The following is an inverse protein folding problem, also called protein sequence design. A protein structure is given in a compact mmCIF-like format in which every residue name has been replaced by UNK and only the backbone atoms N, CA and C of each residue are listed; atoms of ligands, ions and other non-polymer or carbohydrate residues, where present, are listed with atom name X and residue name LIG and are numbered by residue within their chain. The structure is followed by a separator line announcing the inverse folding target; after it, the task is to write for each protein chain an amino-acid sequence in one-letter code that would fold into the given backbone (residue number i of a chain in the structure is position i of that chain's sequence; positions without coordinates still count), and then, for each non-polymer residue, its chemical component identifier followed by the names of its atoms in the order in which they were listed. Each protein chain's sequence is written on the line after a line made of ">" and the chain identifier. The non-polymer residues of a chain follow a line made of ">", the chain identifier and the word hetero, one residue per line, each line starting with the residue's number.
data_IF_560604276648
#
_entry.id   IF_560604276648
#
_cell.length_a   1.000
_cell.length_b   1.000
_cell.length_c   1.000
_cell.angle_alpha   90.00
_cell.angle_beta   90.00
_cell.angle_gamma   90.00
#
_symmetry.space_group_name_H-M   'P 1'
#
loop_
_entity.id
_entity.type
_entity.pdbx_description
1 polymer ?
#
# COMPACT_ATOMS: atom_id res chain seq x y z
N UNK A 1 8.72 91.72 -5.20
CA UNK A 1 10.17 91.51 -6.72
C UNK A 1 10.78 89.79 -5.41
N UNK A 2 10.71 88.42 -6.42
CA UNK A 2 10.46 88.48 -7.71
C UNK A 2 9.85 87.30 -7.93
N UNK A 3 9.24 87.09 -8.99
CA UNK A 3 8.55 85.79 -8.89
C UNK A 3 9.45 84.17 -9.58
N UNK A 4 9.17 83.35 -9.53
CA UNK A 4 9.62 82.21 -9.94
C UNK A 4 8.25 80.94 -10.14
N UNK A 5 7.85 81.10 -11.33
CA UNK A 5 6.44 80.21 -11.27
C UNK A 5 7.23 78.60 -12.16
N UNK A 6 6.47 77.88 -11.72
CA UNK A 6 5.74 76.16 -12.58
C UNK A 6 6.95 75.78 -13.45
N UNK A 7 7.04 74.47 -13.10
CA UNK A 7 6.48 73.26 -13.90
C UNK A 7 5.84 72.24 -13.29
N UNK A 8 4.85 72.31 -13.98
CA UNK A 8 4.24 70.74 -13.25
C UNK A 8 4.26 69.77 -14.62
N UNK A 9 4.95 68.65 -14.53
CA UNK A 9 5.37 67.55 -15.58
C UNK A 9 3.97 66.61 -15.23
N UNK A 10 3.06 66.24 -16.49
CA UNK A 10 2.67 65.68 -16.76
C UNK A 10 2.64 64.08 -17.19
N UNK A 11 1.94 63.64 -17.07
CA UNK A 11 2.15 61.77 -17.67
C UNK A 11 2.22 61.15 -18.24
N UNK A 12 2.86 60.76 -19.03
CA UNK A 12 2.96 59.17 -20.26
C UNK A 12 2.06 58.13 -19.14
N UNK A 13 0.70 57.71 -19.71
CA UNK A 13 0.51 56.56 -19.41
C UNK A 13 0.64 55.60 -20.27
N UNK A 14 1.44 54.60 -19.71
CA UNK A 14 2.20 53.09 -20.10
C UNK A 14 0.71 52.20 -20.04
N UNK A 15 0.55 52.12 -21.72
CA UNK A 15 -0.45 51.30 -22.43
C UNK A 15 -0.20 50.14 -22.72
N UNK A 16 -0.34 48.99 -21.60
CA UNK A 16 -0.94 47.51 -21.91
C UNK A 16 0.06 46.73 -23.08
N UNK A 17 0.83 45.69 -22.54
CA UNK A 17 0.85 44.41 -23.40
C UNK A 17 0.24 43.06 -22.35
N UNK A 18 -0.61 42.74 -22.80
CA UNK A 18 -1.30 41.49 -21.61
C UNK A 18 -0.42 40.45 -22.48
N UNK A 19 0.28 39.86 -22.82
CA UNK A 19 0.55 38.21 -23.24
C UNK A 19 0.31 37.86 -22.89
N UNK A 20 -1.34 36.85 -23.79
CA UNK A 20 -1.45 35.65 -23.59
C UNK A 20 -0.66 34.68 -23.92
N UNK A 21 -0.52 33.93 -22.79
CA UNK A 21 0.48 32.46 -22.96
C UNK A 21 -0.38 31.42 -23.09
N UNK A 22 -0.22 30.95 -24.39
CA UNK A 22 -0.67 30.22 -24.98
C UNK A 22 -0.39 28.53 -24.23
N UNK A 23 -1.34 27.61 -23.42
CA UNK A 23 -0.82 26.80 -23.26
C UNK A 23 -0.86 25.42 -24.17
N UNK A 24 0.24 25.01 -23.60
CA UNK A 24 0.21 23.60 -25.02
C UNK A 24 -0.66 22.75 -24.42
N UNK A 25 -1.27 22.16 -25.68
CA UNK A 25 -2.36 21.33 -25.61
C UNK A 25 -1.43 19.55 -25.32
N UNK A 26 -1.47 19.20 -24.10
CA UNK A 26 -0.86 17.91 -23.83
C UNK A 26 -1.28 16.94 -24.83
N UNK A 27 -1.32 16.35 -25.86
CA UNK A 27 -1.89 15.13 -26.35
C UNK A 27 -1.87 13.71 -25.56
N UNK A 28 -3.15 13.21 -24.86
CA UNK A 28 -2.58 12.33 -23.81
C UNK A 28 -2.97 11.08 -24.61
N UNK A 29 -2.04 10.49 -25.28
CA UNK A 29 -1.79 9.07 -26.02
C UNK A 29 -2.10 7.58 -25.47
N UNK A 30 -3.24 7.38 -25.26
CA UNK A 30 -3.78 6.28 -24.85
C UNK A 30 -2.85 4.97 -24.87
N UNK A 31 -2.02 4.34 -24.05
CA UNK A 31 -1.27 3.30 -24.73
C UNK A 31 -1.65 1.78 -23.72
N UNK A 32 -2.93 1.43 -24.62
CA UNK A 32 -3.61 -0.01 -24.69
C UNK A 32 -2.61 -0.77 -24.02
N UNK A 33 -1.87 -1.41 -23.61
CA UNK A 33 -0.97 -2.43 -22.81
C UNK A 33 -1.80 -3.82 -23.43
N UNK A 34 -2.15 -4.66 -24.16
CA UNK A 34 -2.31 -6.06 -24.09
C UNK A 34 -1.50 -7.17 -23.38
N UNK A 35 -1.91 -7.58 -22.25
CA UNK A 35 -1.22 -8.68 -21.89
C UNK A 35 -1.14 -10.01 -22.56
N UNK A 36 -0.27 -10.55 -22.87
CA UNK A 36 -0.19 -11.67 -23.70
C UNK A 36 0.24 -12.88 -22.67
N UNK A 37 -1.32 -13.70 -23.07
CA UNK A 37 -0.96 -15.24 -22.44
C UNK A 37 0.28 -15.88 -22.78
N UNK A 38 1.13 -16.21 -22.64
CA UNK A 38 2.08 -17.84 -22.64
C UNK A 38 1.66 -19.14 -21.94
N UNK A 39 0.96 -19.49 -22.83
CA UNK A 39 0.29 -21.12 -22.41
C UNK A 39 1.72 -22.24 -22.88
N UNK A 40 1.68 -23.06 -22.09
CA UNK A 40 2.55 -24.22 -22.19
C UNK A 40 1.77 -25.37 -22.19
N UNK A 41 1.43 -25.47 -23.12
CA UNK A 41 1.18 -27.31 -23.01
C UNK A 41 1.91 -28.24 -23.19
N UNK A 42 2.04 -29.13 -22.39
CA UNK A 42 2.78 -30.10 -22.65
C UNK A 42 2.44 -31.61 -23.04
N UNK A 43 2.85 -32.10 -24.44
CA UNK A 43 2.51 -33.43 -25.26
C UNK A 43 3.67 -33.78 -25.81
N UNK A 44 4.13 -35.32 -25.52
CA UNK A 44 4.84 -35.68 -26.59
C UNK A 44 5.30 -37.07 -25.59
N UNK A 45 5.20 -38.08 -26.14
CA UNK A 45 5.58 -39.44 -25.43
C UNK A 45 6.58 -40.27 -26.35
N UNK A 46 7.75 -41.02 -25.17
CA UNK A 46 8.81 -42.32 -25.21
C UNK A 46 9.53 -42.34 -26.67
N UNK A 47 10.49 -43.30 -27.45
CA UNK A 47 10.47 -44.72 -25.78
C UNK A 47 11.62 -45.05 -26.19
N UNK A 48 12.33 -45.99 -25.04
CA UNK A 48 12.79 -47.24 -25.50
C UNK A 48 14.40 -46.62 -25.12
N UNK A 49 15.24 -47.22 -24.48
CA UNK A 49 15.41 -49.12 -24.19
C UNK A 49 16.38 -49.06 -23.27
N UNK A 50 16.47 -51.00 -23.24
CA UNK A 50 17.49 -51.66 -22.28
C UNK A 50 18.05 -51.65 -21.59
N UNK A 51 18.54 -52.64 -20.24
CA UNK A 51 19.26 -52.81 -19.44
C UNK A 51 20.69 -53.74 -19.32
N UNK A 52 21.02 -54.06 -18.49
CA UNK A 52 21.12 -55.49 -18.24
C UNK A 52 21.10 -55.54 -16.86
N UNK A 53 20.96 -56.89 -15.73
CA UNK A 53 20.60 -57.32 -14.86
C UNK A 53 21.93 -58.64 -14.26
N UNK A 54 21.99 -58.83 -12.74
CA UNK A 54 22.25 -59.73 -11.92
C UNK A 54 22.40 -59.54 -10.86
N UNK A 55 21.59 -60.90 -10.28
CA UNK A 55 21.97 -60.67 -8.93
C UNK A 55 20.97 -61.28 -7.57
N UNK A 56 21.14 -62.87 -7.06
CA UNK A 56 20.27 -63.46 -6.87
C UNK A 56 20.35 -63.42 -4.49
N UNK A 57 19.94 -63.83 -4.20
CA UNK A 57 18.90 -65.01 -3.77
C UNK A 57 17.83 -64.66 -2.79
N UNK A 58 16.53 -65.06 -2.66
CA UNK A 58 16.23 -66.22 -2.50
C UNK A 58 15.82 -66.67 -1.21
N UNK A 59 14.70 -66.82 -0.54
CA UNK A 59 13.64 -67.33 0.23
C UNK A 59 12.11 -67.63 0.90
N UNK A 60 11.74 -68.24 0.13
CA UNK A 60 10.50 -68.85 0.50
C UNK A 60 9.19 -68.16 1.63
N UNK A 61 7.62 -68.27 0.80
CA UNK A 61 7.06 -69.60 1.56
C UNK A 61 5.50 -69.82 0.52
N UNK A 62 4.79 -70.15 1.20
CA UNK A 62 4.16 -71.07 0.38
C UNK A 62 2.44 -71.74 0.95
N UNK A 63 1.38 -71.82 0.30
CA UNK A 63 0.90 -71.37 -0.95
C UNK A 63 -0.62 -71.04 -0.52
N UNK A 64 -2.08 -70.95 -0.87
CA UNK A 64 -3.14 -70.32 -0.67
C UNK A 64 -4.45 -70.86 -0.52
N UNK A 65 -5.73 -69.97 0.06
CA UNK A 65 -7.07 -70.40 -0.45
C UNK A 65 -7.76 -70.69 0.35
N UNK A 66 -9.07 -70.46 0.59
CA UNK A 66 -10.50 -70.98 0.92
C UNK A 66 -11.33 -70.11 1.09
N UNK A 67 -12.37 -70.26 0.17
CA UNK A 67 -13.87 -69.26 0.28
C UNK A 67 -14.90 -70.39 1.41
N UNK A 68 -15.71 -69.61 2.23
CA UNK A 68 -16.81 -69.79 2.15
C UNK A 68 -18.03 -68.65 1.55
N UNK A 69 -18.98 -69.61 0.76
CA UNK A 69 -20.22 -69.14 -0.06
C UNK A 69 -21.55 -69.10 0.85
N UNK A 70 -22.02 -67.74 1.66
CA UNK A 70 -23.30 -68.11 1.95
C UNK A 70 -23.89 -66.90 0.97
N UNK A 71 -24.92 -67.36 0.75
CA UNK A 71 -26.45 -66.41 -0.06
C UNK A 71 -27.19 -66.13 0.65
N UNK A 72 -27.90 -64.82 1.53
CA UNK A 72 -29.13 -64.78 2.12
C UNK A 72 -29.57 -63.40 2.14
N UNK A 73 -30.56 -63.08 1.25
CA UNK A 73 -30.54 -61.79 0.51
C UNK A 73 -31.53 -60.94 2.14
N UNK A 74 -30.46 -59.77 2.66
CA UNK A 74 -31.00 -58.34 2.68
C UNK A 74 -30.73 -56.98 2.33
N UNK A 75 -32.07 -56.99 1.50
CA UNK A 75 -32.38 -55.32 0.63
C UNK A 75 -31.68 -54.37 1.36
N UNK A 76 -30.32 -54.65 2.13
CA UNK A 76 -30.09 -52.92 3.03
C UNK A 76 -30.09 -51.92 1.96
N UNK A 77 -31.07 -50.77 1.68
CA UNK A 77 -31.41 -49.53 1.24
C UNK A 77 -29.77 -48.87 1.68
N UNK A 78 -29.36 -48.79 1.22
CA UNK A 78 -27.62 -47.97 0.48
C UNK A 78 -28.43 -46.83 0.47
N UNK A 79 -28.59 -46.02 1.62
CA UNK A 79 -29.49 -44.53 1.95
C UNK A 79 -28.12 -43.52 1.45
N UNK A 80 -27.54 -43.87 0.43
CA UNK A 80 -26.66 -42.31 -0.05
C UNK A 80 -27.10 -41.23 0.21
N UNK A 81 -27.76 -41.31 1.26
CA UNK A 81 -27.55 -39.22 1.78
C UNK A 81 -26.42 -38.55 1.42
N UNK A 82 -25.73 -38.42 0.69
CA UNK A 82 -24.96 -37.17 0.02
C UNK A 82 -25.65 -35.81 -0.11
N UNK A 83 -26.69 -35.27 0.96
CA UNK A 83 -26.85 -34.16 0.93
C UNK A 83 -26.04 -33.15 0.31
N UNK A 84 -25.99 -32.33 -0.62
CA UNK A 84 -25.56 -31.70 -1.17
C UNK A 84 -24.72 -30.13 0.27
N UNK A 85 -23.79 -30.63 0.59
CA UNK A 85 -23.39 -29.41 1.51
C UNK A 85 -23.56 -27.79 0.53
N UNK A 86 -24.78 -26.92 1.49
CA UNK A 86 -24.83 -25.85 0.84
C UNK A 86 -23.97 -24.86 1.50
N UNK A 87 -23.10 -24.51 1.01
CA UNK A 87 -21.75 -23.79 0.93
C UNK A 87 -22.40 -22.53 0.78
N UNK A 88 -23.33 -22.13 1.44
CA UNK A 88 -23.82 -20.06 1.54
C UNK A 88 -22.31 -19.74 1.08
N UNK A 89 -22.67 -19.47 -0.49
CA UNK A 89 -21.92 -18.18 -1.20
C UNK A 89 -21.56 -17.12 -0.34
N UNK A 90 -20.58 -16.63 -0.24
CA UNK A 90 -20.28 -15.40 0.97
C UNK A 90 -20.94 -14.22 0.59
N UNK A 91 -21.84 -13.49 1.05
CA UNK A 91 -22.44 -12.31 0.64
C UNK A 91 -21.38 -11.15 1.26
N UNK A 92 -22.00 -10.06 0.90
CA UNK A 92 -21.51 -8.66 1.24
C UNK A 92 -22.21 -8.33 2.33
N UNK A 93 -22.58 -8.20 3.41
CA UNK A 93 -23.67 -7.57 4.38
C UNK A 93 -23.73 -6.06 4.41
N UNK A 94 -22.60 -5.67 4.05
CA UNK A 94 -22.43 -3.91 3.81
C UNK A 94 -21.25 -3.41 3.16
N UNK A 95 -20.87 -2.12 3.29
CA UNK A 95 -20.07 -1.50 2.13
C UNK A 95 -19.17 -0.84 3.29
N UNK A 96 -17.90 -0.45 3.16
CA UNK A 96 -16.98 0.54 4.33
C UNK A 96 -16.22 1.17 3.33
N UNK A 97 -15.29 2.02 4.13
CA UNK A 97 -14.16 2.71 3.25
C UNK A 97 -12.96 2.09 3.64
N UNK A 98 -12.05 2.15 2.56
CA UNK A 98 -10.15 1.77 3.03
C UNK A 98 -10.15 3.39 3.77
N UNK A 99 -9.30 3.33 5.12
CA UNK A 99 -8.73 4.77 5.35
C UNK A 99 -7.76 4.58 4.98
N UNK A 100 -6.47 3.69 4.91
CA UNK A 100 -5.14 3.58 4.51
C UNK A 100 -5.16 3.02 2.59
N UNK A 101 -4.26 3.02 2.24
CA UNK A 101 -4.15 1.80 0.94
C UNK A 101 -4.02 0.67 1.83
N UNK A 102 -4.59 -0.33 1.72
CA UNK A 102 -4.56 -1.63 1.89
C UNK A 102 -4.16 -2.65 0.41
N UNK A 103 -3.55 -3.50 1.40
CA UNK A 103 -2.83 -5.03 0.71
C UNK A 103 -4.04 -6.00 0.38
N UNK A 104 -4.19 -6.74 -0.86
CA UNK A 104 -5.90 -7.65 -1.07
C UNK A 104 -4.71 -9.13 -1.14
N UNK A 105 -5.41 -9.98 -0.33
CA UNK A 105 -4.25 -11.51 0.26
C UNK A 105 -6.03 -12.22 0.12
N UNK A 106 -4.86 -13.69 -0.71
CA UNK A 106 -6.10 -15.05 -0.67
C UNK A 106 -6.06 -15.30 0.84
N UNK A 107 -5.47 -14.86 1.74
CA UNK A 107 -6.03 -15.64 2.82
C UNK A 107 -6.09 -14.62 4.04
N UNK A 108 -6.70 -14.79 5.36
CA UNK A 108 -6.18 -14.30 6.65
C UNK A 108 -5.22 -13.82 7.15
N UNK A 109 -3.78 -14.06 6.20
CA UNK A 109 -2.46 -13.98 6.60
C UNK A 109 -1.52 -12.71 5.42
N UNK A 110 -0.12 -12.48 5.89
CA UNK A 110 0.50 -12.00 5.02
C UNK A 110 1.39 -12.46 4.38
N UNK A 111 1.68 -13.79 4.69
CA UNK A 111 2.45 -15.28 4.22
C UNK A 111 1.86 -15.60 3.11
N UNK A 112 0.53 -15.27 2.71
CA UNK A 112 -0.44 -15.66 1.42
C UNK A 112 -0.07 -14.73 -0.01
N UNK A 113 -0.70 -15.32 -0.78
CA UNK A 113 -0.46 -14.45 -2.50
C UNK A 113 -1.70 -13.46 -1.85
N UNK A 114 -0.57 -11.80 -2.11
CA UNK A 114 -0.99 -11.04 -2.80
C UNK A 114 -1.84 -11.17 -4.07
N UNK A 115 -2.93 -10.38 -4.42
CA UNK A 115 -3.22 -10.00 -5.36
C UNK A 115 -3.70 -8.40 -5.85
N UNK A 116 -3.12 -7.70 -4.79
CA UNK A 116 -3.07 -6.05 -5.84
C UNK A 116 -3.25 -4.92 -4.14
N UNK A 117 -3.67 -4.20 -4.69
CA UNK A 117 -4.28 -3.09 -3.29
C UNK A 117 -5.54 -2.74 -3.75
N UNK A 118 -6.12 -2.17 -2.45
CA UNK A 118 -7.00 -1.08 -2.49
C UNK A 118 -6.63 0.25 -1.77
N UNK A 119 -6.73 1.49 -3.00
CA UNK A 119 -6.13 2.54 -2.50
C UNK A 119 -7.37 3.19 -1.09
N UNK A 120 -6.58 3.88 -0.46
CA UNK A 120 -7.08 4.91 0.45
C UNK A 120 -8.66 5.72 0.13
N UNK A 121 -10.19 5.84 0.84
CA UNK A 121 -10.91 6.79 -0.12
C UNK A 121 -11.76 5.17 -1.14
N UNK A 122 -11.56 4.05 -1.10
CA UNK A 122 -12.46 3.07 -2.18
C UNK A 122 -13.13 2.44 -0.95
N UNK A 123 -14.05 2.06 -1.57
CA UNK A 123 -15.43 1.59 -1.27
C UNK A 123 -15.54 -0.31 -1.69
N UNK A 124 -15.37 -0.95 -0.13
CA UNK A 124 -15.19 -2.43 -0.39
C UNK A 124 -16.86 -2.80 -0.10
N UNK A 125 -16.71 -4.19 -0.23
CA UNK A 125 -18.13 -4.81 0.35
C UNK A 125 -17.49 -5.48 0.83
N UNK A 126 -18.03 -5.98 2.25
CA UNK A 126 -17.22 -7.00 3.52
C UNK A 126 -18.46 -7.44 3.96
N UNK A 127 -18.14 -8.44 3.92
CA UNK A 127 -18.95 -10.07 4.31
C UNK A 127 -19.43 -9.76 5.69
N UNK A 128 -18.48 -9.16 6.74
CA UNK A 128 -18.70 -8.72 8.10
C UNK A 128 -17.80 -9.75 9.02
N UNK A 129 -17.67 -10.70 8.86
CA UNK A 129 -16.54 -11.81 9.30
C UNK A 129 -14.74 -11.12 9.32
N UNK A 130 -14.71 -11.04 10.46
CA UNK A 130 -12.64 -11.04 11.11
C UNK A 130 -12.61 -12.12 11.43
N UNK A 131 -11.48 -12.44 10.83
CA UNK A 131 -10.00 -13.49 11.29
C UNK A 131 -8.71 -13.08 11.88
N UNK A 132 -8.18 -12.67 13.03
CA UNK A 132 -7.34 -12.57 13.68
C UNK A 132 -6.75 -11.07 13.02
N UNK A 133 -7.60 -9.76 13.23
CA UNK A 133 -7.52 -8.37 12.12
C UNK A 133 -7.53 -8.80 10.94
N UNK A 134 -7.67 -9.71 10.28
CA UNK A 134 -8.20 -9.65 8.79
C UNK A 134 -9.61 -9.32 8.58
N UNK A 135 -10.08 -8.77 7.70
CA UNK A 135 -11.91 -8.49 7.21
C UNK A 135 -11.76 -9.36 5.77
N UNK A 136 -13.01 -10.12 6.03
CA UNK A 136 -12.87 -10.60 4.87
C UNK A 136 -14.13 -9.75 3.83
N UNK A 137 -13.54 -9.56 2.56
CA UNK A 137 -14.24 -8.50 1.63
C UNK A 137 -14.62 -9.73 0.26
N UNK A 138 -15.49 -8.87 -0.78
CA UNK A 138 -15.89 -9.39 -1.44
C UNK A 138 -15.09 -8.61 -2.72
N UNK A 139 -13.61 -8.85 -3.58
CA UNK A 139 -13.22 -8.33 -4.46
C UNK A 139 -13.55 -9.23 -6.23
N UNK A 140 -14.71 -8.28 -6.63
CA UNK A 140 -14.87 -8.77 -8.27
C UNK A 140 -15.65 -9.64 -8.26
N UNK A 141 -16.22 -10.77 -6.94
CA UNK A 141 -17.44 -11.48 -6.79
C UNK A 141 -16.09 -12.68 -5.84
N UNK A 142 -15.23 -12.25 -5.24
CA UNK A 142 -13.74 -13.42 -4.89
C UNK A 142 -13.99 -12.89 -3.54
N UNK A 143 -13.58 -13.43 -3.02
CA UNK A 143 -13.52 -13.58 -1.63
C UNK A 143 -11.60 -13.29 -1.32
N UNK A 144 -11.78 -12.20 -0.67
CA UNK A 144 -10.53 -11.41 -0.43
C UNK A 144 -10.19 -10.81 0.97
N UNK A 145 -8.66 -10.67 1.21
CA UNK A 145 -8.56 -10.13 3.00
C UNK A 145 -8.04 -9.28 2.79
N UNK A 146 -8.25 -8.00 3.56
CA UNK A 146 -7.44 -6.62 4.22
C UNK A 146 -7.43 -6.64 5.50
N UNK A 147 -6.28 -6.01 6.05
CA UNK A 147 -6.27 -5.50 7.57
C UNK A 147 -7.78 -4.42 7.65
N UNK A 148 -8.56 -5.22 8.65
CA UNK A 148 -9.88 -4.94 9.15
C UNK A 148 -9.73 -3.35 10.01
N UNK A 149 -8.47 -2.90 10.52
CA UNK A 149 -8.45 -1.67 11.47
C UNK A 149 -8.65 -0.33 10.39
N UNK A 150 -8.55 -0.73 9.32
CA UNK A 150 -8.39 0.36 8.45
C UNK A 150 -9.49 0.28 7.53
N UNK A 151 -10.83 0.09 7.87
CA UNK A 151 -12.07 -0.41 7.48
C UNK A 151 -13.18 0.50 8.35
N UNK A 152 -13.35 1.76 7.60
CA UNK A 152 -14.29 2.96 8.53
C UNK A 152 -15.70 2.86 7.37
N UNK A 153 -16.42 3.24 8.44
CA UNK A 153 -18.32 3.46 8.00
C UNK A 153 -18.84 4.92 7.09
N UNK A 154 -17.79 5.83 8.02
CA UNK A 154 -17.64 7.04 7.26
C UNK A 154 -16.72 6.89 5.94
N UNK A 155 -16.52 7.85 4.96
CA UNK A 155 -15.46 8.59 4.08
C UNK A 155 -14.47 9.30 4.88
N UNK A 156 -12.78 8.52 4.68
CA UNK A 156 -11.87 9.56 4.72
C UNK A 156 -12.42 10.96 4.12
N UNK A 157 -11.60 12.11 4.89
CA UNK A 157 -11.22 13.16 4.04
C UNK A 157 -10.45 13.16 2.98
N UNK A 158 -10.45 14.45 2.40
CA UNK A 158 -9.40 14.30 0.88
C UNK A 158 -8.51 15.98 1.42
N UNK A 159 -7.42 15.36 2.01
CA UNK A 159 -5.86 16.59 2.27
C UNK A 159 -4.97 16.40 0.75
N UNK A 160 -4.98 17.53 0.57
CA UNK A 160 -3.74 17.64 -0.95
C UNK A 160 -3.31 19.18 -0.73
N UNK A 161 -2.05 19.17 -0.85
CA UNK A 161 -1.54 20.00 -0.62
C UNK A 161 -0.52 20.53 -2.01
N UNK A 162 -0.34 21.65 -2.14
CA UNK A 162 0.21 22.19 -3.88
C UNK A 162 1.45 22.88 -3.13
N UNK A 163 1.57 22.96 -1.75
CA UNK A 163 2.68 23.73 -0.88
C UNK A 163 4.41 23.33 -1.29
N UNK A 164 5.07 24.28 -1.84
CA UNK A 164 6.67 24.35 -2.04
C UNK A 164 7.17 24.44 -0.43
N UNK A 165 8.23 23.90 -0.56
CA UNK A 165 9.27 23.71 0.69
C UNK A 165 9.20 25.05 1.33
N UNK A 166 9.58 24.89 2.33
CA UNK A 166 9.71 26.23 3.41
C UNK A 166 10.44 25.94 4.20
N UNK A 167 11.40 26.85 5.05
CA UNK A 167 12.53 26.64 5.27
C UNK A 167 11.96 27.48 7.13
N UNK A 168 10.53 28.26 7.49
CA UNK A 168 10.38 29.30 7.94
C UNK A 168 10.38 28.06 9.62
N UNK A 169 10.73 28.95 10.68
CA UNK A 169 10.11 28.10 12.02
C UNK A 169 8.50 27.83 11.94
N UNK A 170 8.24 26.54 13.05
CA UNK A 170 7.11 26.45 12.56
C UNK A 170 6.20 27.14 13.90
N UNK A 171 4.71 27.38 13.76
CA UNK A 171 3.60 28.49 14.94
C UNK A 171 4.19 27.58 15.96
N UNK A 172 3.98 26.41 16.59
CA UNK A 172 3.96 25.41 17.82
C UNK A 172 5.39 25.84 18.42
N UNK A 173 6.71 26.22 17.31
CA UNK A 173 7.96 26.54 18.05
C UNK A 173 8.66 25.56 17.51
N UNK A 174 9.73 25.08 18.25
CA UNK A 174 11.05 24.30 17.08
C UNK A 174 11.85 23.16 18.30
N UNK A 175 11.39 22.80 19.61
CA UNK A 175 11.64 21.93 20.61
C UNK A 175 11.96 20.90 19.78
N UNK A 176 11.70 20.16 19.21
CA UNK A 176 11.93 18.64 18.19
C UNK A 176 12.56 19.30 17.22
N UNK A 177 13.42 20.25 17.16
CA UNK A 177 14.98 20.49 16.24
C UNK A 177 15.93 19.97 17.26
N UNK A 178 15.76 19.86 18.41
CA UNK A 178 16.46 19.55 19.36
C UNK A 178 17.80 17.98 19.20
N UNK A 179 18.08 17.74 18.93
CA UNK A 179 19.13 16.65 18.12
C UNK A 179 19.55 16.23 16.98
N UNK A 180 18.62 16.96 16.06
CA UNK A 180 18.05 16.78 14.91
C UNK A 180 19.31 17.41 13.87
N UNK A 181 19.52 16.66 12.90
CA UNK A 181 20.30 17.15 12.15
C UNK A 181 20.20 18.46 11.19
N UNK A 182 20.52 18.89 10.56
CA UNK A 182 20.36 20.24 9.57
C UNK A 182 19.21 20.02 8.46
N UNK A 183 19.34 18.61 7.60
CA UNK A 183 18.41 17.85 6.47
C UNK A 183 17.13 17.83 7.30
N UNK A 184 17.09 16.79 8.49
CA UNK A 184 15.90 16.66 9.36
C UNK A 184 15.41 17.97 9.61
N UNK A 185 15.90 18.92 10.57
CA UNK A 185 15.00 20.15 10.48
C UNK A 185 14.15 20.98 9.38
N UNK A 186 15.11 20.89 8.12
CA UNK A 186 14.40 21.43 7.18
C UNK A 186 13.59 20.66 6.64
N UNK A 187 13.19 19.12 6.91
CA UNK A 187 11.93 18.83 6.58
C UNK A 187 11.19 18.89 7.28
N UNK A 188 11.54 18.53 8.23
CA UNK A 188 10.33 19.77 9.69
C UNK A 188 9.45 20.57 9.06
N UNK A 189 10.48 21.83 8.84
CA UNK A 189 9.58 23.10 8.71
C UNK A 189 8.68 22.90 7.61
N UNK A 190 9.45 21.98 6.58
CA UNK A 190 8.78 22.24 5.24
C UNK A 190 7.46 21.39 5.06
N UNK A 191 7.48 20.17 5.69
CA UNK A 191 6.25 19.00 6.13
C UNK A 191 4.99 20.43 7.15
N UNK A 192 5.68 20.87 7.63
CA UNK A 192 4.56 21.85 9.20
C UNK A 192 4.06 22.82 8.29
N UNK A 193 5.08 23.69 7.27
CA UNK A 193 4.60 24.78 6.15
C UNK A 193 3.52 24.26 5.09
N UNK A 194 3.57 22.41 4.64
CA UNK A 194 2.84 22.33 3.85
C UNK A 194 1.26 22.14 4.76
N UNK A 195 1.56 21.45 5.31
CA UNK A 195 0.50 20.52 6.66
C UNK A 195 0.38 21.34 7.93
N UNK A 196 -0.24 22.60 8.24
CA UNK A 196 -0.46 23.14 9.35
C UNK A 196 -1.96 22.69 10.35
N UNK A 197 -2.07 21.32 9.74
CA UNK A 197 -2.98 20.41 10.73
C UNK A 197 -2.20 19.38 11.54
N UNK A 198 -1.09 19.66 11.39
CA UNK A 198 -0.03 18.61 12.25
C UNK A 198 0.53 19.23 13.16
N UNK A 199 0.76 19.00 14.79
CA UNK A 199 0.88 19.59 15.50
C UNK A 199 2.18 18.38 16.83
N UNK A 200 2.16 17.68 16.22
CA UNK A 200 2.45 15.90 16.93
C UNK A 200 3.92 15.59 16.31
N UNK A 201 5.12 15.46 16.68
CA UNK A 201 6.09 14.87 16.08
C UNK A 201 6.83 14.18 17.03
N UNK A 202 7.32 12.94 16.54
CA UNK A 202 8.71 11.82 16.90
C UNK A 202 9.97 12.65 16.55
N UNK A 203 11.04 12.91 17.35
CA UNK A 203 11.96 13.99 16.84
C UNK A 203 13.38 12.99 17.17
N UNK A 204 14.37 13.70 17.74
CA UNK A 204 15.50 13.21 17.98
C UNK A 204 15.02 12.00 19.23
N UNK A 205 15.64 10.50 19.53
CA UNK A 205 15.56 10.13 20.40
C UNK A 205 16.52 8.98 20.61
N UNK A 206 16.51 7.80 21.43
CA UNK A 206 17.50 6.83 21.59
C UNK A 206 17.30 5.35 20.84
N UNK A 207 16.79 5.69 19.87
CA UNK A 207 16.19 4.11 19.35
C UNK A 207 16.48 4.29 17.63
N UNK A 208 16.21 3.63 16.90
CA UNK A 208 16.11 2.88 15.58
C UNK A 208 16.90 3.82 14.80
N UNK A 209 16.04 4.98 13.42
CA UNK A 209 16.80 5.56 12.84
C UNK A 209 16.90 6.97 13.64
N UNK A 210 16.49 7.47 14.67
CA UNK A 210 16.27 8.55 15.47
C UNK A 210 17.03 9.02 16.20
N UNK A 211 18.11 7.47 16.79
CA UNK A 211 18.98 7.69 17.39
C UNK A 211 20.15 8.63 16.25
N UNK A 212 20.27 8.93 14.98
CA UNK A 212 20.78 9.67 14.47
C UNK A 212 21.14 10.92 14.11
N UNK A 213 19.24 11.38 14.68
CA UNK A 213 18.75 13.07 13.75
C UNK A 213 18.23 13.05 12.66
N UNK A 214 18.40 11.86 11.98
CA UNK A 214 17.80 12.19 10.57
C UNK A 214 16.71 11.46 10.52
N UNK A 215 16.09 11.07 11.75
CA UNK A 215 14.15 10.71 11.01
C UNK A 215 13.91 11.28 11.70
N UNK A 216 12.57 11.39 11.43
CA UNK A 216 11.41 11.90 12.26
C UNK A 216 9.86 11.27 11.94
N UNK A 217 8.99 11.36 12.75
CA UNK A 217 7.79 10.89 13.00
C UNK A 217 6.56 11.83 13.10
N UNK A 218 6.05 12.18 11.82
CA UNK A 218 4.80 12.67 11.57
C UNK A 218 4.00 12.09 12.12
N UNK A 219 3.10 12.49 13.55
CA UNK A 219 1.96 10.97 14.58
C UNK A 219 0.76 11.45 13.93
N UNK A 220 0.34 10.85 13.28
CA UNK A 220 -0.80 11.06 12.65
C UNK A 220 -1.80 10.04 12.63
N UNK A 221 -2.87 10.26 13.03
CA UNK A 221 -4.32 9.36 13.05
C UNK A 221 -4.98 9.36 12.28
N UNK A 222 -5.46 10.44 11.35
CA UNK A 222 -6.06 10.43 10.58
C UNK A 222 -5.30 9.79 8.63
N UNK A 223 -5.93 8.69 8.46
CA UNK A 223 -5.02 8.20 7.30
C UNK A 223 -5.03 8.85 5.67
N UNK A 224 -5.97 9.73 5.83
CA UNK A 224 -5.81 10.46 4.65
C UNK A 224 -4.93 11.64 4.23
N UNK A 225 -4.52 12.31 5.87
CA UNK A 225 -3.78 13.20 6.27
C UNK A 225 -1.95 12.64 6.12
N UNK A 226 -1.69 11.52 6.43
CA UNK A 226 -0.78 10.42 6.04
C UNK A 226 -0.85 10.18 5.25
N UNK A 227 -1.57 9.82 3.97
CA UNK A 227 -1.37 9.46 3.06
C UNK A 227 -0.34 10.95 1.87
N UNK A 228 -1.49 11.78 2.52
CA UNK A 228 -1.03 13.36 1.83
C UNK A 228 0.30 13.32 2.07
N UNK A 229 0.96 13.89 3.25
CA UNK A 229 1.70 13.85 3.72
C UNK A 229 3.24 12.88 3.24
N UNK A 230 2.93 11.60 2.72
CA UNK A 230 3.59 10.82 2.13
C UNK A 230 3.76 10.91 1.29
N UNK A 231 3.03 11.36 0.27
CA UNK A 231 2.90 11.23 -1.30
C UNK A 231 3.82 12.68 -1.42
N UNK A 232 3.50 13.32 -0.92
CA UNK A 232 3.96 14.81 -0.34
C UNK A 232 5.63 15.11 -0.39
N UNK A 233 6.24 14.34 0.80
CA UNK A 233 7.81 14.13 1.05
C UNK A 233 8.13 13.50 -0.43
N UNK A 234 7.57 12.13 -0.69
CA UNK A 234 8.38 11.55 -1.88
C UNK A 234 7.66 12.49 -3.28
N UNK A 235 7.19 13.49 -3.35
CA UNK A 235 7.21 14.21 -4.80
C UNK A 235 8.24 15.22 -4.66
N UNK A 236 8.71 15.80 -3.29
CA UNK A 236 9.86 16.31 -2.48
C UNK A 236 11.21 15.57 -2.30
N UNK A 237 11.48 14.60 -2.81
CA UNK A 237 12.46 13.66 -1.66
C UNK A 237 13.77 14.22 -2.13
N UNK A 238 13.91 14.38 -3.57
CA UNK A 238 15.86 14.49 -4.12
C UNK A 238 15.66 16.46 -3.39
N UNK A 239 14.44 17.03 -3.43
CA UNK A 239 14.69 18.27 -3.15
C UNK A 239 14.98 19.03 -1.39
N UNK A 240 14.10 17.43 -0.75
CA UNK A 240 14.81 17.55 0.77
C UNK A 240 15.80 16.48 1.45
N UNK A 241 16.48 15.70 -0.07
CA UNK A 241 17.17 14.81 0.29
C UNK A 241 17.15 13.88 1.26
N UNK A 242 15.32 13.36 1.20
CA UNK A 242 15.50 12.17 1.71
C UNK A 242 16.09 10.94 1.58
N UNK A 243 16.15 9.79 2.64
CA UNK A 243 16.73 8.30 2.07
C UNK A 243 15.71 7.96 2.16
N UNK A 244 14.61 7.87 3.00
CA UNK A 244 13.11 7.07 3.41
C UNK A 244 12.12 8.20 3.09
N UNK A 245 10.76 7.51 3.16
CA UNK A 245 9.04 7.65 4.09
C UNK A 245 9.02 6.38 3.84
N UNK A 246 8.23 6.17 5.15
CA UNK A 246 7.14 4.94 5.22
C UNK A 246 6.00 5.32 5.41
N UNK A 247 5.03 4.79 5.22
CA UNK A 247 3.20 4.88 5.38
C UNK A 247 2.80 4.00 4.95
N UNK A 248 1.82 3.49 5.69
CA UNK A 248 0.77 2.58 5.65
C UNK A 248 1.37 1.01 5.28
N UNK A 249 2.33 0.59 6.19
CA UNK A 249 2.95 -0.92 5.23
C UNK A 249 3.71 -0.61 4.32
N UNK A 250 3.78 0.62 3.60
CA UNK A 250 4.83 0.82 2.46
C UNK A 250 5.80 1.49 2.65
N UNK A 251 7.54 1.77 1.67
CA UNK A 251 8.53 2.05 1.81
C UNK A 251 8.81 2.83 0.69
N UNK A 252 9.46 3.95 0.60
CA UNK A 252 9.74 4.65 -0.87
C UNK A 252 11.28 4.67 -0.34
N UNK A 253 11.90 4.52 -1.13
CA UNK A 253 13.38 4.98 -0.94
C UNK A 253 13.77 5.66 -2.04
N UNK A 254 14.72 6.80 -1.65
CA UNK A 254 15.18 7.78 -2.90
C UNK A 254 16.08 6.70 -3.93
N UNK A 255 16.64 6.41 -3.69
CA UNK A 255 17.93 5.53 -4.27
C UNK A 255 16.94 4.45 -5.26
N UNK A 256 16.04 4.16 -5.14
CA UNK A 256 14.91 3.25 -5.53
C UNK A 256 13.67 3.93 -6.22
N UNK A 257 13.92 5.30 -6.25
CA UNK A 257 12.74 5.75 -6.26
C UNK A 257 12.08 5.69 -7.91
N UNK A 258 12.77 5.17 -8.69
CA UNK A 258 11.89 4.55 -10.29
C UNK A 258 10.85 3.15 -10.25
N UNK A 259 10.68 2.64 -8.94
CA UNK A 259 10.04 1.83 -8.09
C UNK A 259 8.56 2.23 -7.48
N UNK A 260 8.90 3.29 -7.18
CA UNK A 260 7.75 3.76 -6.45
C UNK A 260 7.57 3.39 -4.65
N UNK A 261 6.29 3.22 -4.53
CA UNK A 261 6.14 2.92 -3.39
C UNK A 261 6.22 0.82 -3.32
N UNK A 262 6.79 0.93 -2.12
CA UNK A 262 7.12 -1.02 -1.87
C UNK A 262 7.21 -1.60 -0.37
N UNK A 263 5.47 -2.59 -0.40
CA UNK A 263 5.30 -3.35 0.46
C UNK A 263 6.29 -3.36 1.38
N UNK A 264 6.28 -3.72 2.69
CA UNK A 264 6.97 -4.01 4.04
C UNK A 264 5.92 -5.74 4.47
N UNK A 265 7.03 -6.24 4.36
CA UNK A 265 6.15 -7.33 5.86
C UNK A 265 5.48 -7.15 6.90
N UNK A 266 4.47 -7.51 7.29
CA UNK A 266 3.65 -7.11 8.87
C UNK A 266 4.91 -7.11 9.82
N UNK A 267 4.73 -6.52 10.54
CA UNK A 267 5.54 -5.86 11.72
C UNK A 267 5.15 -6.24 12.89
N UNK A 268 3.48 -6.66 13.02
CA UNK A 268 2.67 -7.27 14.04
C UNK A 268 1.78 -5.83 14.68
N UNK A 269 1.94 -4.93 14.15
CA UNK A 269 0.60 -3.48 14.52
C UNK A 269 0.28 -2.56 14.23
N UNK A 270 -0.31 -1.44 14.28
CA UNK A 270 0.07 -0.22 13.80
C UNK A 270 0.78 0.40 13.21
N UNK A 271 1.57 1.15 14.84
CA UNK A 271 2.91 1.41 15.09
C UNK A 271 3.45 0.99 14.10
N UNK A 272 4.19 -0.26 14.09
CA UNK A 272 5.39 -1.30 13.77
C UNK A 272 5.11 -1.11 11.95
N UNK A 273 4.06 -0.72 11.52
CA UNK A 273 3.17 -0.93 10.34
C UNK A 273 4.05 0.51 9.65
N UNK A 274 3.38 1.41 10.62
CA UNK A 274 3.80 2.79 10.34
C UNK A 274 1.98 3.30 9.49
N UNK A 275 1.08 3.10 10.43
CA UNK A 275 -0.34 3.50 10.22
C UNK A 275 -0.97 4.46 10.97
N UNK A 276 -0.06 5.01 12.12
CA UNK A 276 -0.65 5.69 13.43
C UNK A 276 0.80 7.42 12.85
N UNK A 277 1.56 7.05 12.34
CA UNK A 277 2.86 7.97 11.87
C UNK A 277 3.82 7.61 10.04
N UNK A 278 3.48 9.09 9.72
CA UNK A 278 4.28 8.72 8.74
C UNK A 278 5.74 9.08 8.70
N UNK A 279 7.00 8.26 9.15
CA UNK A 279 8.42 8.35 9.07
C UNK A 279 9.03 8.60 7.62
N UNK A 280 9.68 9.80 7.81
CA UNK A 280 10.55 9.63 7.21
C UNK A 280 12.11 10.09 7.54
N UNK A 281 13.33 9.98 6.87
CA UNK A 281 14.42 10.35 7.04
C UNK A 281 15.11 10.69 6.55
N UNK A 282 16.40 11.52 6.54
CA UNK A 282 17.63 12.12 5.76
C UNK A 282 18.33 11.77 4.86
N UNK A 283 19.11 11.60 3.93
CA UNK A 283 20.36 11.41 4.41
C UNK A 283 21.94 11.78 4.97
#
# INVERSE_FOLDING_TARGET
>A
MSSAGRHRAARPALRTRVRRLAAPASTATAVTGAAVVIGISATGSGPLASAPASGAADLGRTIPSATPTVDAGARALSASRTAPRLTLEPEAVRKEWATADLNVWAKASDESRQFGEIESGTRVAVTGKVINGWAEILLKGEVRYVNAEYLAREKPESFATTAGISAAACPDGSSIERGLTAGAVRMYRAVCAAFPALSSYGGWDNHGEHTSGRAIDFMITDPALGKAVAEWLRAHAAELNLYNVIWAQQIYTQERGGEGWRWMSNRGSATANHYDHVHASVY
#
